data_IF_432235458621
#
_entry.id   IF_432235458621
#
_cell.length_a   1.000
_cell.length_b   1.000
_cell.length_c   1.000
_cell.angle_alpha   90.00
_cell.angle_beta   90.00
_cell.angle_gamma   90.00
#
_symmetry.space_group_name_H-M   'P 1'
#
loop_
_entity.id
_entity.type
_entity.pdbx_description
1 polymer ?
#
# COMPACT_ATOMS: atom_id res chain seq x y z
N UNK A 1 -7.64 -67.83 -5.21
CA UNK A 1 -8.53 -66.43 -5.37
C UNK A 1 -7.91 -65.24 -4.68
N UNK A 2 -7.30 -65.24 -3.80
CA UNK A 2 -7.06 -64.23 -2.96
C UNK A 2 -5.79 -63.42 -3.66
N UNK A 3 -4.69 -64.04 -4.18
CA UNK A 3 -3.53 -63.71 -5.28
C UNK A 3 -4.47 -62.78 -6.32
N UNK A 4 -5.50 -62.88 -7.60
CA UNK A 4 -5.87 -62.46 -8.14
C UNK A 4 -6.45 -61.00 -7.84
N UNK A 5 -7.54 -61.11 -6.76
CA UNK A 5 -7.90 -59.95 -5.96
C UNK A 5 -6.89 -58.78 -5.38
N UNK A 6 -5.76 -59.44 -4.89
CA UNK A 6 -4.35 -58.57 -5.08
C UNK A 6 -3.86 -58.07 -6.07
N UNK A 7 -3.59 -58.86 -7.04
CA UNK A 7 -3.35 -58.15 -8.42
C UNK A 7 -4.09 -56.89 -8.68
N UNK A 8 -5.04 -57.44 -8.82
CA UNK A 8 -6.41 -55.95 -9.10
C UNK A 8 -6.48 -54.78 -8.34
N UNK A 9 -6.01 -54.95 -6.91
CA UNK A 9 -5.93 -54.07 -5.91
C UNK A 9 -5.03 -53.08 -6.56
N UNK A 10 -4.02 -53.71 -6.73
CA UNK A 10 -2.45 -53.34 -7.33
C UNK A 10 -2.64 -52.87 -8.51
N UNK A 11 -3.05 -53.15 -9.35
CA UNK A 11 -3.38 -52.73 -10.70
C UNK A 11 -4.32 -51.56 -10.64
N UNK A 12 -5.70 -51.34 -10.01
CA UNK A 12 -6.25 -50.12 -9.95
C UNK A 12 -5.15 -49.01 -9.05
N UNK A 13 -4.66 -49.50 -7.85
CA UNK A 13 -3.86 -48.44 -7.17
C UNK A 13 -2.85 -47.85 -7.86
N UNK A 14 -1.71 -48.19 -8.79
CA UNK A 14 -1.21 -47.66 -9.94
C UNK A 14 -1.90 -47.10 -11.02
N UNK A 15 -2.62 -47.10 -11.16
CA UNK A 15 -3.56 -46.77 -12.48
C UNK A 15 -3.93 -45.33 -12.02
N UNK A 16 -4.35 -45.44 -10.71
CA UNK A 16 -5.01 -44.25 -9.64
C UNK A 16 -4.07 -43.38 -9.97
N UNK A 17 -2.35 -43.58 -9.07
CA UNK A 17 -1.60 -43.20 -8.56
C UNK A 17 -1.01 -42.23 -10.04
N UNK A 18 -0.51 -43.27 -11.09
CA UNK A 18 -0.63 -42.44 -12.33
C UNK A 18 -1.18 -41.45 -12.63
N UNK A 19 -2.42 -41.70 -12.82
CA UNK A 19 -3.23 -40.40 -13.50
C UNK A 19 -3.40 -38.89 -12.50
N UNK A 20 -3.65 -39.72 -11.04
CA UNK A 20 -3.26 -38.59 -9.97
C UNK A 20 -1.79 -37.63 -10.05
N UNK A 21 -0.95 -38.06 -10.45
CA UNK A 21 0.61 -37.70 -11.29
C UNK A 21 0.28 -37.13 -12.24
N UNK A 22 -0.12 -37.88 -13.20
CA UNK A 22 -0.17 -36.99 -14.86
C UNK A 22 -1.11 -35.58 -14.76
N UNK A 23 -2.22 -35.56 -14.13
CA UNK A 23 -2.95 -34.23 -13.67
C UNK A 23 -2.28 -33.27 -12.99
N UNK A 24 -1.31 -33.36 -11.64
CA UNK A 24 -0.60 -32.75 -11.18
C UNK A 24 0.03 -31.96 -11.79
N UNK A 25 0.75 -32.90 -12.84
CA UNK A 25 1.62 -32.44 -13.16
C UNK A 25 1.24 -31.13 -14.91
N UNK A 26 0.65 -31.37 -15.12
CA UNK A 26 -0.53 -30.65 -16.18
C UNK A 26 -1.07 -29.04 -15.58
N UNK A 27 -1.52 -29.78 -14.28
CA UNK A 27 -1.98 -28.25 -13.79
C UNK A 27 -0.79 -26.99 -13.40
N UNK A 28 -0.04 -28.23 -12.85
CA UNK A 28 1.57 -26.98 -12.41
C UNK A 28 1.72 -26.43 -13.94
N UNK A 29 2.03 -27.27 -15.13
CA UNK A 29 2.57 -26.51 -16.47
C UNK A 29 1.65 -25.51 -16.59
N UNK A 30 0.57 -25.89 -16.47
CA UNK A 30 -0.94 -24.59 -16.89
C UNK A 30 -0.60 -23.25 -15.85
N UNK A 31 -0.27 -23.22 -15.01
CA UNK A 31 0.27 -22.55 -13.70
C UNK A 31 1.47 -21.52 -13.82
N UNK A 32 2.45 -22.31 -14.86
CA UNK A 32 3.93 -22.00 -14.87
C UNK A 32 3.83 -21.13 -16.51
N UNK A 33 2.86 -22.03 -17.24
CA UNK A 33 2.79 -20.73 -19.08
C UNK A 33 2.28 -19.93 -18.77
N UNK A 34 1.24 -19.26 -17.59
CA UNK A 34 1.13 -18.16 -17.36
C UNK A 34 1.99 -16.85 -16.80
N UNK A 35 3.04 -17.26 -16.14
CA UNK A 35 4.58 -16.56 -15.74
C UNK A 35 5.15 -16.61 -16.93
N UNK A 36 5.44 -15.85 -17.57
CA UNK A 36 6.31 -15.16 -18.76
C UNK A 36 7.54 -16.10 -18.73
N UNK A 37 7.01 -16.87 -20.12
CA UNK A 37 7.95 -17.68 -19.90
C UNK A 37 9.03 -17.05 -20.87
N UNK A 38 10.03 -16.33 -20.47
CA UNK A 38 11.30 -15.82 -21.62
C UNK A 38 11.64 -16.87 -22.38
N UNK A 39 11.90 -17.00 -23.51
CA UNK A 39 12.03 -18.02 -24.67
C UNK A 39 13.22 -18.80 -24.48
N UNK A 40 14.28 -18.14 -23.58
CA UNK A 40 15.04 -18.95 -23.13
C UNK A 40 15.32 -20.06 -21.66
N UNK A 41 13.79 -20.32 -21.62
CA UNK A 41 13.88 -21.19 -20.30
C UNK A 41 13.72 -22.36 -20.47
N UNK A 42 13.66 -22.89 -21.36
CA UNK A 42 13.04 -24.44 -21.88
C UNK A 42 13.83 -25.39 -21.14
N UNK A 43 14.66 -24.98 -20.66
CA UNK A 43 15.89 -26.04 -20.05
C UNK A 43 16.17 -26.13 -18.69
N UNK A 44 14.97 -25.09 -17.93
CA UNK A 44 14.67 -25.32 -16.65
C UNK A 44 13.43 -25.87 -16.39
N UNK A 45 13.78 -26.90 -15.54
CA UNK A 45 12.60 -27.66 -14.07
C UNK A 45 11.81 -26.90 -14.34
N UNK A 46 10.00 -26.85 -14.08
CA UNK A 46 8.85 -26.33 -14.03
C UNK A 46 9.35 -25.67 -12.09
N UNK A 47 9.79 -26.57 -11.24
CA UNK A 47 10.20 -25.31 -9.71
C UNK A 47 11.18 -24.94 -10.19
N UNK A 48 12.17 -24.43 -11.05
CA UNK A 48 13.07 -23.55 -11.24
C UNK A 48 13.00 -22.56 -11.50
N UNK A 49 11.96 -22.42 -12.03
CA UNK A 49 10.74 -21.09 -12.88
C UNK A 49 10.39 -20.57 -11.83
N UNK A 50 9.71 -21.23 -10.95
CA UNK A 50 8.49 -20.74 -10.05
C UNK A 50 9.73 -20.54 -8.82
N UNK A 51 10.61 -20.37 -8.74
CA UNK A 51 11.73 -19.95 -7.72
C UNK A 51 12.02 -19.01 -8.34
N UNK A 52 12.74 -19.12 -9.06
CA UNK A 52 12.97 -17.89 -10.21
C UNK A 52 12.15 -16.42 -10.21
N UNK A 53 10.84 -16.87 -10.72
CA UNK A 53 9.79 -15.89 -10.25
C UNK A 53 9.70 -15.12 -9.07
N UNK A 54 9.70 -16.16 -8.25
CA UNK A 54 9.87 -15.24 -7.00
C UNK A 54 10.61 -14.43 -6.36
N UNK A 55 11.78 -15.00 -6.51
CA UNK A 55 12.96 -14.24 -6.69
C UNK A 55 12.94 -13.07 -7.43
N UNK A 56 12.92 -13.15 -8.24
CA UNK A 56 12.49 -11.66 -9.67
C UNK A 56 11.37 -10.56 -8.67
N UNK A 57 10.17 -11.18 -8.01
CA UNK A 57 8.35 -10.65 -7.96
C UNK A 57 9.31 -9.69 -6.26
N UNK A 58 10.24 -10.78 -5.36
CA UNK A 58 10.54 -10.31 -4.24
C UNK A 58 11.36 -9.14 -4.10
N UNK A 59 12.68 -9.29 -5.51
CA UNK A 59 13.54 -8.13 -5.94
C UNK A 59 12.80 -6.90 -5.90
N UNK A 60 11.82 -7.42 -7.24
CA UNK A 60 11.04 -6.08 -7.13
C UNK A 60 10.47 -4.97 -6.19
N UNK A 61 9.78 -6.21 -4.95
CA UNK A 61 9.03 -5.37 -3.95
C UNK A 61 10.11 -4.61 -3.29
N UNK A 62 11.42 -5.14 -2.87
CA UNK A 62 12.10 -4.63 -1.88
C UNK A 62 12.84 -3.51 -2.63
N UNK A 63 12.77 -3.10 -3.80
CA UNK A 63 13.39 -1.75 -4.33
C UNK A 63 12.09 -1.11 -4.59
N UNK A 64 10.89 -1.32 -4.61
CA UNK A 64 9.54 -0.69 -4.98
C UNK A 64 9.62 -0.21 -3.10
N UNK A 65 9.65 -0.46 -2.28
CA UNK A 65 9.74 -0.55 -0.68
C UNK A 65 10.86 0.76 -0.70
N UNK A 66 12.26 0.16 -1.14
CA UNK A 66 13.45 1.01 -0.58
C UNK A 66 12.82 2.22 -1.66
N UNK A 67 12.21 2.17 -2.40
CA UNK A 67 11.65 4.00 -3.19
C UNK A 67 10.67 4.68 -2.47
N UNK A 68 9.68 3.94 -1.80
CA UNK A 68 9.06 4.28 -1.16
C UNK A 68 9.35 5.04 0.48
N UNK A 69 10.23 4.40 1.23
CA UNK A 69 11.47 4.62 2.45
C UNK A 69 11.76 5.54 2.12
N UNK A 70 12.49 6.10 0.76
CA UNK A 70 13.43 6.82 -0.26
C UNK A 70 12.37 8.43 0.31
N UNK A 71 11.25 8.07 -0.31
CA UNK A 71 10.37 9.35 -0.44
C UNK A 71 9.62 9.77 0.75
N UNK A 72 9.49 9.17 1.85
CA UNK A 72 8.59 9.00 2.95
C UNK A 72 10.20 9.90 4.11
N UNK A 73 11.26 9.05 3.69
CA UNK A 73 12.33 10.21 4.37
C UNK A 73 12.64 12.11 3.80
N UNK A 74 12.47 11.81 2.54
CA UNK A 74 12.55 13.27 2.20
C UNK A 74 11.44 14.29 2.12
N UNK A 75 10.16 13.40 2.62
CA UNK A 75 9.03 14.43 3.01
C UNK A 75 9.32 14.71 4.46
N UNK A 76 9.38 13.74 4.95
CA UNK A 76 10.08 13.92 6.49
C UNK A 76 10.46 15.23 6.80
N UNK A 77 11.09 15.78 5.65
CA UNK A 77 12.27 16.66 5.98
C UNK A 77 12.32 17.69 5.73
N UNK A 78 11.37 17.62 4.29
CA UNK A 78 10.42 18.92 3.40
C UNK A 78 10.09 19.57 4.29
N UNK A 79 10.10 20.93 3.78
CA UNK A 79 9.77 22.76 4.17
C UNK A 79 8.58 22.65 3.99
N UNK A 80 7.09 22.14 3.95
CA UNK A 80 6.04 21.75 3.18
C UNK A 80 5.65 20.93 4.08
N UNK A 81 4.17 21.11 4.60
CA UNK A 81 3.19 20.26 5.66
C UNK A 81 3.02 19.08 4.31
N UNK A 82 2.71 17.99 4.73
CA UNK A 82 2.46 16.78 3.32
C UNK A 82 1.13 16.29 4.32
N UNK A 83 -0.42 15.30 3.66
CA UNK A 83 -1.17 15.03 4.16
C UNK A 83 -1.51 13.80 2.98
N UNK A 84 -1.58 12.71 3.45
CA UNK A 84 -2.87 11.51 2.81
C UNK A 84 -3.86 10.94 3.46
N UNK A 85 -4.53 10.79 2.89
CA UNK A 85 -5.91 10.73 3.41
C UNK A 85 -6.95 9.66 2.33
N UNK A 86 -7.56 8.92 3.16
CA UNK A 86 -8.21 7.30 2.36
C UNK A 86 -9.78 7.92 1.88
N UNK A 87 -10.30 6.80 1.47
CA UNK A 87 -11.85 7.69 0.51
C UNK A 87 -12.51 7.64 1.47
N UNK A 88 -12.60 7.63 2.42
CA UNK A 88 -13.38 8.02 4.21
C UNK A 88 -12.97 9.26 4.38
N UNK A 89 -11.88 10.01 4.02
CA UNK A 89 -11.30 11.50 4.73
C UNK A 89 -10.84 11.10 6.25
N UNK A 90 -10.27 9.83 6.26
CA UNK A 90 -9.09 9.70 7.42
C UNK A 90 -7.51 9.63 7.17
N UNK A 91 -6.73 10.18 8.16
CA UNK A 91 -5.35 10.60 7.76
C UNK A 91 -4.88 9.35 8.27
N UNK A 92 -4.09 8.74 6.96
CA UNK A 92 -3.34 7.69 6.24
C UNK A 92 -1.97 7.92 7.28
N UNK A 93 -1.52 9.25 6.98
CA UNK A 93 -0.20 9.49 7.12
C UNK A 93 0.32 11.38 7.25
N UNK A 94 0.60 11.69 7.80
CA UNK A 94 1.35 13.04 7.66
C UNK A 94 2.83 13.16 8.08
N UNK A 95 3.56 13.99 7.65
CA UNK A 95 5.19 14.70 7.70
C UNK A 95 5.34 15.42 8.93
N UNK A 96 6.44 15.27 9.54
CA UNK A 96 6.77 16.22 10.63
C UNK A 96 6.15 17.40 10.47
N UNK A 97 6.47 18.31 9.61
CA UNK A 97 6.13 19.90 8.97
C UNK A 97 4.37 19.92 8.91
N UNK A 98 4.10 18.86 8.85
CA UNK A 98 2.18 18.97 8.60
C UNK A 98 2.07 19.10 9.70
N UNK A 99 2.47 18.65 11.01
CA UNK A 99 2.02 18.20 12.40
C UNK A 99 2.38 19.77 13.26
N UNK A 100 3.56 20.56 13.05
CA UNK A 100 4.54 21.74 13.73
C UNK A 100 3.72 22.84 12.65
N UNK A 101 3.18 22.56 11.55
CA UNK A 101 2.23 23.84 11.07
C UNK A 101 1.23 24.25 11.78
N UNK A 102 0.25 22.81 11.59
CA UNK A 102 -0.98 22.21 12.37
C UNK A 102 -1.49 22.52 13.80
N UNK A 103 -0.22 21.90 14.25
CA UNK A 103 -0.71 21.80 15.91
C UNK A 103 -1.10 21.20 15.94
N UNK A 104 -0.76 19.22 15.24
CA UNK A 104 -0.96 18.31 15.17
C UNK A 104 -0.57 17.25 16.63
N UNK A 105 -0.80 17.18 17.45
CA UNK A 105 -0.05 16.45 18.89
C UNK A 105 -0.90 14.86 18.63
N UNK A 106 0.14 14.32 19.42
CA UNK A 106 -0.29 12.96 19.72
C UNK A 106 -0.79 12.14 18.55
N UNK A 107 -0.53 12.10 16.78
CA UNK A 107 -1.15 11.44 15.93
C UNK A 107 -0.18 10.56 15.76
N UNK A 108 -0.24 9.40 15.69
CA UNK A 108 0.19 7.75 15.97
C UNK A 108 -0.02 7.07 14.49
N UNK A 109 0.54 6.75 13.58
CA UNK A 109 0.48 5.51 12.29
C UNK A 109 -0.66 4.77 13.09
N UNK A 110 -1.77 4.74 12.26
CA UNK A 110 -2.62 3.62 12.53
C UNK A 110 -3.82 3.60 13.16
N UNK A 111 -4.02 5.03 14.09
CA UNK A 111 -5.41 5.16 14.42
C UNK A 111 -6.20 5.97 13.15
N UNK A 112 -7.42 5.09 13.19
CA UNK A 112 -8.63 5.71 12.13
C UNK A 112 -9.37 6.91 13.26
N UNK A 113 -9.06 8.04 12.59
CA UNK A 113 -9.73 8.90 12.61
C UNK A 113 -9.66 10.05 11.29
N UNK A 114 -11.09 10.65 11.46
CA UNK A 114 -11.17 11.95 10.32
C UNK A 114 -10.09 12.94 10.65
N UNK A 115 -9.30 13.01 9.70
CA UNK A 115 -8.64 14.26 8.94
C UNK A 115 -9.36 15.85 9.51
N UNK A 116 -10.26 15.85 9.46
CA UNK A 116 -11.06 16.68 10.38
C UNK A 116 -10.93 17.03 11.99
N UNK A 117 -10.89 15.67 12.03
CA UNK A 117 -10.65 15.52 14.45
C UNK A 117 -9.31 16.29 13.96
N UNK A 118 -7.95 15.86 13.48
CA UNK A 118 -6.84 16.01 13.66
C UNK A 118 -6.23 17.43 13.45
N UNK A 119 -6.94 17.76 12.64
CA UNK A 119 -6.57 19.45 11.82
C UNK A 119 -7.46 20.82 12.06
N UNK A 120 -8.18 20.41 12.36
CA UNK A 120 -9.54 21.19 12.49
C UNK A 120 -9.87 22.51 11.69
N UNK A 121 -9.81 22.49 10.27
CA UNK A 121 -9.93 22.74 9.48
C UNK A 121 -10.87 22.14 8.68
N UNK A 122 -11.98 23.29 8.37
CA UNK A 122 -13.41 23.00 7.22
C UNK A 122 -12.53 23.48 5.87
N UNK A 123 -11.72 24.19 5.93
CA UNK A 123 -11.07 24.45 4.85
C UNK A 123 -10.49 23.51 4.25
N UNK A 124 -9.51 22.58 4.90
CA UNK A 124 -8.95 21.62 3.99
C UNK A 124 -9.66 20.46 3.89
N UNK A 125 -10.42 20.26 5.04
CA UNK A 125 -11.37 19.58 4.40
C UNK A 125 -12.75 19.74 3.40
N UNK A 126 -12.96 20.95 3.01
CA UNK A 126 -13.59 21.32 1.53
C UNK A 126 -12.58 20.90 0.69
N UNK A 127 -11.63 21.41 0.62
CA UNK A 127 -10.82 21.10 -0.57
C UNK A 127 -10.55 19.80 -0.94
N UNK A 128 -10.34 18.96 0.17
CA UNK A 128 -10.12 17.62 0.03
C UNK A 128 -11.40 16.94 -0.89
N UNK A 129 -12.94 17.64 -0.50
CA UNK A 129 -14.00 17.20 -1.33
C UNK A 129 -14.32 17.76 -2.46
N UNK A 130 -14.09 18.78 -2.37
CA UNK A 130 -13.92 19.61 -3.56
C UNK A 130 -13.12 18.35 -4.97
N UNK A 131 -12.04 18.72 -4.72
CA UNK A 131 -10.61 17.57 -5.16
C UNK A 131 -11.67 16.61 -5.63
N UNK A 132 -12.11 15.32 -4.74
CA UNK A 132 -12.57 14.58 -5.02
C UNK A 132 -13.65 14.47 -6.13
N UNK A 133 -15.03 15.48 -5.93
CA UNK A 133 -15.73 15.40 -6.72
C UNK A 133 -15.75 15.82 -8.14
N UNK A 134 -14.88 16.99 -8.23
CA UNK A 134 -14.42 17.50 -9.94
C UNK A 134 -13.25 16.37 -10.08
N UNK A 135 -12.50 15.44 -9.78
CA UNK A 135 -11.40 14.77 -10.12
C UNK A 135 -10.08 15.53 -10.86
N UNK A 136 -10.01 16.96 -10.10
CA UNK A 136 -9.06 17.72 -10.35
C UNK A 136 -8.58 18.48 -9.04
N UNK A 137 -6.79 18.48 -9.47
CA UNK A 137 -6.36 19.85 -8.20
C UNK A 137 -6.89 20.81 -7.72
N UNK A 138 -7.16 21.04 -6.91
CA UNK A 138 -7.47 22.00 -6.17
C UNK A 138 -6.59 22.77 -5.70
N UNK A 139 -6.74 24.03 -5.19
CA UNK A 139 -6.17 24.95 -4.10
C UNK A 139 -6.47 25.69 -3.36
N UNK A 140 -6.47 25.99 -2.41
CA UNK A 140 -7.08 26.59 -1.03
C UNK A 140 -5.85 27.49 -0.58
N UNK A 141 -6.14 28.86 -0.17
CA UNK A 141 -5.01 30.14 0.74
C UNK A 141 -6.54 30.30 2.13
N UNK A 142 -5.94 30.05 3.20
CA UNK A 142 -6.93 30.80 4.24
C UNK A 142 -5.64 31.08 5.37
N UNK A 143 -6.67 31.58 6.35
CA UNK A 143 -5.85 32.15 7.82
C UNK A 143 -6.05 31.24 8.62
N UNK A 144 -4.80 30.62 9.28
CA UNK A 144 -4.70 29.47 10.13
C UNK A 144 -4.37 30.32 11.97
N UNK A 145 -5.85 30.13 12.36
CA UNK A 145 -5.65 30.28 14.08
C UNK A 145 -5.06 29.89 14.90
N UNK A 146 -4.01 29.43 15.80
CA UNK A 146 -3.69 27.90 16.33
C UNK A 146 -4.66 28.40 17.55
N UNK A 147 -5.85 27.40 17.67
CA UNK A 147 -6.49 27.63 19.21
C UNK A 147 -5.22 27.51 20.44
N UNK A 148 -5.67 28.52 21.48
CA UNK A 148 -4.65 28.59 22.26
C UNK A 148 -5.30 27.26 23.68
N UNK A 149 -4.41 26.41 23.95
CA UNK A 149 -4.50 25.55 25.23
C UNK A 149 -4.08 26.49 26.61
N UNK A 150 -2.93 27.36 26.36
CA UNK A 150 -2.48 28.04 27.66
C UNK A 150 -2.59 29.70 27.27
N UNK A 151 -2.82 29.78 28.33
CA UNK A 151 -3.60 31.73 28.37
C UNK A 151 -2.20 32.62 28.63
N UNK A 152 -0.92 31.92 29.14
CA UNK A 152 0.68 32.52 29.26
C UNK A 152 0.76 32.74 27.37
N UNK A 153 0.97 32.25 26.82
CA UNK A 153 1.23 32.45 25.22
C UNK A 153 0.57 33.42 24.31
N UNK A 154 -0.65 34.37 24.83
CA UNK A 154 -1.55 35.08 24.10
C UNK A 154 -0.64 36.40 23.25
N UNK A 155 0.50 36.76 23.28
CA UNK A 155 1.01 37.88 23.04
C UNK A 155 2.05 37.01 21.76
N UNK A 156 2.10 35.69 21.37
CA UNK A 156 3.47 35.60 20.42
C UNK A 156 2.28 34.75 19.03
N UNK A 157 1.29 34.18 20.11
CA UNK A 157 0.45 33.31 18.48
C UNK A 157 0.42 34.12 17.08
N UNK A 158 1.04 34.12 15.97
CA UNK A 158 0.70 35.43 14.79
C UNK A 158 0.25 34.38 13.76
N UNK A 159 -1.42 34.72 13.65
CA UNK A 159 -1.90 33.66 12.31
C UNK A 159 -1.29 33.96 11.24
N UNK A 160 -1.18 32.48 10.75
CA UNK A 160 -0.67 31.96 10.05
C UNK A 160 -1.08 31.85 7.89
N UNK A 161 -0.86 32.38 7.38
CA UNK A 161 -1.15 32.42 5.93
C UNK A 161 -1.22 31.44 5.54
N UNK A 162 -1.76 30.28 5.04
CA UNK A 162 -1.64 29.34 4.47
C UNK A 162 -2.20 29.02 3.03
N UNK A 163 -1.24 27.63 2.44
CA UNK A 163 -1.82 27.33 1.07
C UNK A 163 -1.57 26.00 0.82
N UNK A 164 -2.71 25.44 0.56
CA UNK A 164 -2.97 24.07 0.48
C UNK A 164 -2.92 23.49 -0.91
N UNK A 165 -2.74 22.36 -1.45
CA UNK A 165 -3.17 22.41 -2.95
C UNK A 165 -3.47 20.42 -2.52
N UNK A 166 -4.59 20.19 -3.58
CA UNK A 166 -4.90 18.70 -2.94
C UNK A 166 -5.15 17.92 -4.55
N UNK A 167 -4.81 16.67 -4.92
CA UNK A 167 -4.73 15.56 -5.57
C UNK A 167 -5.46 14.55 -5.61
N UNK A 168 -6.21 14.49 -6.86
CA UNK A 168 -7.45 13.03 -6.84
C UNK A 168 -6.13 11.48 -7.00
#
# INVERSE_FOLDING_TARGET
MILLAFLLGLALGIGLWLWQQHQLKRRLQQMLGTLQADATSNSLSAVSRLRQAIARANHQREVMEHELQTWQELLQVAPLGYFLVDEENQLLWCNQQARQLLHIHDWESGEIRLFLEWVRSYELDQLIQTTRQQQQPGICEWVFHPSCLNGEAMGEMRSLYLRASSWP
#
